data_IF_730396770209
#
_entry.id   IF_730396770209
#
_cell.length_a   1.000
_cell.length_b   1.000
_cell.length_c   1.000
_cell.angle_alpha   90.00
_cell.angle_beta   90.00
_cell.angle_gamma   90.00
#
_symmetry.space_group_name_H-M   'P 1'
#
loop_
_entity.id
_entity.type
_entity.pdbx_description
1 polymer ?
#
# COMPACT_ATOMS: atom_id res chain seq x y z
N UNK A 1 -9.79 17.97 -5.80
CA UNK A 1 -10.16 18.32 -4.42
C UNK A 1 -9.16 16.94 -4.11
N UNK A 2 -8.36 17.06 -3.32
CA UNK A 2 -6.96 15.91 -3.08
C UNK A 2 -7.72 14.47 -2.31
N UNK A 3 -8.90 14.78 -1.62
CA UNK A 3 -8.95 13.45 -0.81
C UNK A 3 -10.23 12.62 -2.03
N UNK A 4 -10.66 13.14 -2.57
CA UNK A 4 -11.22 12.52 -4.08
C UNK A 4 -10.12 11.95 -5.21
N UNK A 5 -9.20 12.68 -5.18
CA UNK A 5 -8.38 11.84 -6.00
C UNK A 5 -7.58 10.88 -5.24
N UNK A 6 -7.16 10.81 -4.03
CA UNK A 6 -6.48 9.91 -3.16
C UNK A 6 -7.54 8.51 -3.05
N UNK A 7 -8.99 8.88 -3.29
CA UNK A 7 -9.70 7.46 -3.17
C UNK A 7 -10.08 6.99 -4.96
N UNK A 8 -10.00 7.93 -5.52
CA UNK A 8 -9.93 7.35 -6.78
C UNK A 8 -8.77 6.27 -6.93
N UNK A 9 -7.57 6.96 -6.19
CA UNK A 9 -6.25 5.76 -6.51
C UNK A 9 -6.48 4.76 -5.94
N UNK A 10 -7.01 4.86 -4.43
CA UNK A 10 -7.35 3.35 -3.83
C UNK A 10 -8.32 2.24 -4.26
N UNK A 11 -9.09 3.20 -5.42
CA UNK A 11 -10.46 2.26 -5.92
C UNK A 11 -9.35 2.04 -7.25
N UNK A 12 -8.62 2.69 -7.92
CA UNK A 12 -8.03 1.91 -8.79
C UNK A 12 -6.77 0.70 -8.68
N UNK A 13 -6.37 1.01 -7.57
CA UNK A 13 -5.43 -0.08 -7.18
C UNK A 13 -6.31 -1.11 -6.67
N UNK A 14 -7.54 -0.92 -6.31
CA UNK A 14 -8.19 -2.26 -5.73
C UNK A 14 -8.83 -2.96 -7.16
N UNK A 15 -9.29 -2.42 -8.00
CA UNK A 15 -9.91 -2.76 -9.21
C UNK A 15 -8.58 -3.39 -10.43
N UNK A 16 -7.49 -3.02 -10.12
CA UNK A 16 -6.14 -3.52 -11.37
C UNK A 16 -5.05 -4.58 -10.67
N UNK A 17 -5.74 -4.44 -9.17
CA UNK A 17 -4.63 -5.16 -8.74
C UNK A 17 -2.74 -4.39 -8.22
N UNK A 18 -2.70 -3.17 -9.23
CA UNK A 18 -1.45 -2.25 -9.02
C UNK A 18 -1.87 -1.54 -8.48
N UNK A 19 -0.32 -0.94 -7.50
CA UNK A 19 -0.43 0.11 -7.16
C UNK A 19 -0.57 1.51 -7.80
N UNK A 20 -2.13 2.36 -7.35
CA UNK A 20 -3.02 3.51 -7.25
C UNK A 20 -1.49 4.30 -6.91
N UNK A 21 -1.52 5.30 -7.91
CA UNK A 21 -0.58 6.86 -7.82
C UNK A 21 -1.60 8.09 -7.57
N UNK A 22 -1.11 8.89 -6.77
CA UNK A 22 -1.62 9.98 -7.00
C UNK A 22 -0.67 11.29 -6.24
N UNK A 23 -1.13 12.56 -7.10
CA UNK A 23 -0.19 13.25 -6.57
C UNK A 23 -0.89 14.72 -5.86
N UNK A 24 -0.06 15.40 -4.87
CA UNK A 24 -0.62 16.10 -4.37
C UNK A 24 -0.08 17.62 -4.09
N UNK A 25 -0.43 18.61 -3.87
CA UNK A 25 0.62 20.25 -3.52
C UNK A 25 0.81 19.99 -2.08
N UNK A 26 1.86 20.09 -1.58
CA UNK A 26 2.35 20.59 0.08
C UNK A 26 1.26 20.78 0.63
N UNK A 27 1.36 20.60 1.80
CA UNK A 27 0.62 21.63 3.19
C UNK A 27 -0.86 21.32 2.86
N UNK A 28 -1.93 21.61 2.45
CA UNK A 28 -2.97 21.70 2.79
C UNK A 28 -3.72 20.37 1.71
N UNK A 29 -3.05 20.28 0.57
CA UNK A 29 -3.39 19.27 -0.44
C UNK A 29 -3.00 18.27 0.08
N UNK A 30 -1.89 18.08 0.61
CA UNK A 30 -1.38 16.42 1.50
C UNK A 30 -2.47 16.19 2.61
N UNK A 31 -2.74 17.20 3.38
CA UNK A 31 -3.60 17.28 4.58
C UNK A 31 -5.00 17.10 4.18
N UNK A 32 -5.37 17.08 2.67
CA UNK A 32 -6.83 16.89 2.16
C UNK A 32 -6.61 15.45 1.74
N UNK A 33 -5.75 14.63 1.53
CA UNK A 33 -5.59 13.65 0.45
C UNK A 33 -5.18 12.58 1.87
N UNK A 34 -5.50 12.89 2.77
CA UNK A 34 -4.85 11.98 4.27
C UNK A 34 -5.97 10.99 4.25
N UNK A 35 -7.18 11.20 4.23
CA UNK A 35 -8.38 10.21 4.49
C UNK A 35 -8.64 9.14 3.34
N UNK A 36 -8.08 9.37 2.31
CA UNK A 36 -7.66 8.01 1.17
C UNK A 36 -6.95 7.45 1.68
N UNK A 37 -5.45 7.98 1.69
CA UNK A 37 -4.61 7.07 2.29
C UNK A 37 -4.82 6.17 3.76
N UNK A 38 -5.39 6.64 4.33
CA UNK A 38 -5.80 6.00 5.83
C UNK A 38 -6.67 4.51 5.29
N UNK A 39 -7.39 5.29 4.50
CA UNK A 39 -8.56 4.19 3.51
C UNK A 39 -7.26 3.36 3.21
N UNK A 40 -6.61 3.33 1.86
CA UNK A 40 -5.32 2.31 1.74
C UNK A 40 -4.86 1.31 2.64
N UNK A 41 -4.37 1.87 3.42
CA UNK A 41 -3.67 1.92 4.88
C UNK A 41 -4.40 0.45 5.83
N UNK A 42 -6.07 0.86 5.56
CA UNK A 42 -6.85 -0.29 6.26
C UNK A 42 -7.03 -1.01 5.78
N UNK A 43 -7.97 -1.03 4.57
CA UNK A 43 -7.79 -2.32 3.53
C UNK A 43 -6.84 -3.22 2.68
N UNK A 44 -5.11 -2.47 3.07
CA UNK A 44 -4.63 -3.43 2.62
C UNK A 44 -4.23 -2.85 1.22
N UNK A 45 -4.50 -1.52 1.13
CA UNK A 45 -4.15 -1.04 -0.97
C UNK A 45 -3.11 -0.97 -1.15
N UNK A 46 -2.23 -1.19 -1.70
CA UNK A 46 -0.93 -0.56 -2.16
C UNK A 46 -1.54 0.92 -3.07
N UNK A 47 -0.80 1.49 -2.67
CA UNK A 47 -0.70 3.20 -2.92
C UNK A 47 0.60 3.87 -2.56
N UNK A 48 1.02 4.96 -4.01
CA UNK A 48 2.07 5.62 -3.90
C UNK A 48 1.57 7.38 -3.65
N UNK A 49 1.27 8.03 -2.49
CA UNK A 49 0.91 9.44 -2.59
C UNK A 49 2.81 9.91 -2.76
N UNK A 50 2.68 10.81 -4.17
CA UNK A 50 3.96 12.01 -3.98
C UNK A 50 3.36 13.16 -3.49
N UNK A 51 3.76 14.32 -2.52
CA UNK A 51 3.55 15.48 -2.08
C UNK A 51 4.80 16.10 -2.48
N UNK A 52 4.32 17.10 -2.58
CA UNK A 52 5.39 18.75 -2.82
C UNK A 52 5.68 18.94 -1.61
N UNK A 53 7.07 19.70 -1.76
CA UNK A 53 7.86 19.90 0.06
C UNK A 53 8.07 20.92 -0.18
N UNK A 54 8.48 22.21 0.66
CA UNK A 54 9.28 23.28 0.04
C UNK A 54 10.46 23.11 -0.08
N UNK A 55 11.06 23.91 -0.41
CA UNK A 55 12.71 24.01 -0.56
C UNK A 55 13.19 23.27 0.21
N UNK A 56 14.20 22.67 0.49
CA UNK A 56 15.15 21.92 0.90
C UNK A 56 15.84 23.13 2.25
N UNK A 57 16.24 24.45 1.97
CA UNK A 57 16.90 25.19 2.47
C UNK A 57 16.39 25.88 3.60
N UNK A 58 14.48 25.63 3.60
CA UNK A 58 13.82 26.37 3.99
C UNK A 58 12.85 25.37 5.24
N UNK A 59 13.35 24.37 5.52
CA UNK A 59 12.34 23.13 5.83
C UNK A 59 13.13 23.50 7.32
N UNK A 60 11.95 23.67 8.45
CA UNK A 60 12.12 23.80 9.49
C UNK A 60 12.67 25.67 9.98
N UNK A 61 12.42 26.62 8.83
CA UNK A 61 12.16 27.46 8.98
C UNK A 61 10.82 27.97 9.23
N UNK A 62 9.95 27.48 9.54
CA UNK A 62 8.08 27.91 9.00
C UNK A 62 7.66 28.54 7.74
N UNK A 63 8.35 28.05 6.90
CA UNK A 63 7.86 28.13 5.81
C UNK A 63 6.64 28.09 5.27
N UNK A 64 5.93 28.99 4.39
CA UNK A 64 4.45 28.69 3.81
C UNK A 64 4.01 27.12 3.53
N UNK A 65 3.25 26.47 4.46
CA UNK A 65 3.05 25.16 3.77
C UNK A 65 3.61 23.85 4.04
N UNK A 66 5.09 24.73 4.93
CA UNK A 66 5.66 23.14 5.38
C UNK A 66 5.36 22.28 6.42
N UNK A 67 5.15 21.06 6.44
CA UNK A 67 5.24 19.62 7.26
C UNK A 67 5.99 18.81 7.02
N UNK A 68 6.23 18.43 8.37
CA UNK A 68 7.36 17.40 8.90
C UNK A 68 5.92 16.36 7.89
N UNK A 69 5.99 15.47 7.52
CA UNK A 69 5.56 14.19 6.60
C UNK A 69 5.66 12.90 7.30
N UNK A 70 6.96 13.48 7.60
CA UNK A 70 7.13 11.73 8.44
C UNK A 70 6.47 11.67 10.13
N UNK A 71 6.19 12.66 10.52
CA UNK A 71 5.13 12.55 11.58
C UNK A 71 3.45 12.63 11.02
N UNK A 72 3.56 13.53 10.61
CA UNK A 72 2.07 13.18 10.12
C UNK A 72 1.35 11.66 9.17
N UNK A 73 1.89 11.85 8.31
CA UNK A 73 1.72 10.30 7.73
C UNK A 73 2.29 8.81 8.38
N UNK A 74 3.51 9.01 9.05
CA UNK A 74 3.81 7.88 10.26
C UNK A 74 2.95 6.53 10.23
N UNK A 75 1.93 6.95 11.39
CA UNK A 75 0.82 6.18 11.77
C UNK A 75 0.23 5.60 10.78
N UNK A 76 -0.09 6.31 9.59
CA UNK A 76 -1.28 5.83 8.35
C UNK A 76 -0.39 5.44 6.72
N UNK A 77 0.97 5.28 7.14
CA UNK A 77 1.76 4.87 6.17
C UNK A 77 2.34 3.75 6.28
N UNK A 78 2.82 2.83 4.89
CA UNK A 78 3.69 1.77 5.40
C UNK A 78 5.64 2.46 5.74
N UNK A 79 5.69 3.56 4.46
CA UNK A 79 6.96 4.39 4.58
C UNK A 79 6.66 5.78 4.43
N UNK A 80 7.54 6.55 4.32
CA UNK A 80 7.62 8.01 4.37
C UNK A 80 9.15 8.96 4.45
N UNK A 81 8.88 9.04 3.35
CA UNK A 81 10.73 9.44 2.68
C UNK A 81 9.96 10.60 2.15
N UNK A 82 11.32 11.42 2.17
CA UNK A 82 11.94 12.87 1.40
C UNK A 82 12.84 12.35 0.46
N UNK A 83 12.81 12.90 -0.77
CA UNK A 83 13.83 12.70 -1.71
C UNK A 83 14.88 14.19 -2.22
N UNK A 84 15.61 14.12 -1.24
CA UNK A 84 16.92 15.31 -1.21
C UNK A 84 17.65 15.52 -2.51
N UNK A 85 17.42 14.29 -3.16
CA UNK A 85 18.33 14.13 -4.54
C UNK A 85 17.86 13.61 -5.63
N UNK A 86 17.78 14.34 -7.13
CA UNK A 86 17.40 14.00 -8.01
C UNK A 86 17.97 12.86 -8.89
N UNK A 87 18.93 12.22 -8.05
CA UNK A 87 19.97 10.87 -8.52
C UNK A 87 19.59 10.19 -7.67
N UNK A 88 18.84 9.97 -6.82
CA UNK A 88 18.11 9.28 -6.04
C UNK A 88 16.43 8.83 -5.88
N UNK A 89 15.65 9.49 -7.17
CA UNK A 89 14.49 9.11 -7.86
C UNK A 89 14.15 7.84 -7.56
N UNK A 90 15.13 7.36 -8.96
CA UNK A 90 14.84 5.92 -9.38
C UNK A 90 15.22 4.78 -8.71
N UNK A 91 16.00 5.03 -7.18
CA UNK A 91 15.89 3.69 -5.95
C UNK A 91 14.62 4.14 -5.51
N UNK A 92 14.30 5.70 -4.91
CA UNK A 92 13.08 5.77 -3.72
C UNK A 92 11.97 5.24 -4.51
N UNK A 93 11.48 5.57 -5.90
CA UNK A 93 10.52 4.80 -6.30
C UNK A 93 10.43 3.97 -6.40
N UNK A 94 11.54 3.07 -7.10
CA UNK A 94 11.37 1.37 -6.66
C UNK A 94 11.43 0.71 -5.86
N UNK A 95 11.80 1.54 -4.44
CA UNK A 95 11.75 0.65 -3.18
C UNK A 95 10.47 1.32 -2.72
N UNK A 96 9.46 2.47 -3.17
CA UNK A 96 8.24 2.37 -3.04
C UNK A 96 7.61 1.52 -3.67
N UNK A 97 7.43 1.32 -4.70
CA UNK A 97 6.39 0.31 -5.42
C UNK A 97 6.68 -1.23 -4.51
N UNK A 98 8.28 -1.67 -4.21
CA UNK A 98 8.31 -2.56 -3.29
C UNK A 98 7.98 -2.95 -2.24
N UNK A 99 7.89 -1.60 -1.68
CA UNK A 99 7.46 -1.67 0.09
C UNK A 99 5.84 -1.89 -0.27
N UNK A 100 5.17 -0.66 -1.01
CA UNK A 100 3.74 -0.64 -1.04
C UNK A 100 2.82 -2.00 -1.21
N UNK A 101 3.65 -2.75 -2.46
CA UNK A 101 3.44 -4.53 -2.47
C UNK A 101 3.53 -5.36 -1.97
N UNK A 102 4.49 -5.47 -0.92
CA UNK A 102 5.35 -6.72 -0.57
C UNK A 102 4.84 -6.50 0.86
N UNK A 103 4.15 -8.10 1.38
CA UNK A 103 4.24 -8.13 2.94
C UNK A 103 2.72 -8.29 2.75
N UNK A 104 2.01 -7.57 4.01
CA UNK A 104 0.69 -6.74 3.52
C UNK A 104 0.68 -5.43 2.50
N UNK A 105 0.11 -5.39 1.86
CA UNK A 105 0.27 -4.09 0.70
C UNK A 105 -0.18 -2.93 1.83
N UNK A 106 -0.25 -1.86 1.48
CA UNK A 106 -0.64 -0.13 2.21
C UNK A 106 0.38 0.81 1.10
N UNK A 107 -0.17 1.81 1.67
CA UNK A 107 0.16 3.46 1.02
C UNK A 107 1.86 3.73 1.82
N UNK A 108 2.50 3.84 0.62
CA UNK A 108 3.83 4.90 0.87
C UNK A 108 3.24 6.25 0.68
N UNK A 109 4.27 7.34 1.02
CA UNK A 109 4.14 9.08 1.01
C UNK A 109 5.43 9.16 0.48
N UNK A 110 5.90 9.91 -0.64
CA UNK A 110 7.56 10.45 -1.03
C UNK A 110 7.47 12.06 -0.65
N UNK A 111 7.81 12.32 -0.38
CA UNK A 111 7.86 13.88 -0.57
C UNK A 111 8.92 14.53 -1.17
N UNK A 112 8.86 15.76 -2.04
CA UNK A 112 9.86 15.94 -3.68
C UNK A 112 9.75 17.54 -3.08
N UNK A 113 10.89 18.16 -2.53
CA UNK A 113 11.08 19.74 -2.55
C UNK A 113 10.99 20.12 -3.59
N UNK A 114 10.17 21.19 -3.86
CA UNK A 114 10.32 22.10 -5.12
C UNK A 114 11.70 22.50 -5.66
N UNK A 115 12.46 23.07 -5.18
CA UNK A 115 13.74 23.04 -5.19
C UNK A 115 14.59 21.46 -6.22
N UNK A 116 14.70 20.59 -5.36
CA UNK A 116 15.00 19.45 -6.30
C UNK A 116 14.38 18.81 -7.40
N UNK A 117 13.04 18.98 -7.35
CA UNK A 117 12.27 18.92 -8.95
C UNK A 117 12.57 19.74 -10.10
N UNK A 118 13.93 20.90 -9.86
CA UNK A 118 14.55 21.35 -10.28
C UNK A 118 16.06 20.66 -10.96
N UNK A 119 17.09 20.29 -10.00
CA UNK A 119 18.01 19.65 -10.25
C UNK A 119 18.03 18.54 -11.54
N UNK A 120 19.05 18.54 -11.99
CA UNK A 120 19.50 17.52 -13.59
C UNK A 120 20.58 16.48 -12.67
N UNK A 121 20.06 15.47 -13.24
CA UNK A 121 21.13 14.07 -12.97
C UNK A 121 20.84 13.27 -14.46
N UNK A 122 22.15 12.98 -14.00
CA UNK A 122 22.43 12.04 -15.35
C UNK A 122 22.14 10.31 -14.69
N UNK A 123 21.29 9.98 -14.80
CA UNK A 123 21.49 8.48 -14.17
C UNK A 123 20.60 7.53 -14.62
N UNK A 124 20.89 6.44 -14.57
CA UNK A 124 20.12 4.84 -15.34
C UNK A 124 18.75 4.57 -14.31
N UNK A 125 17.59 4.34 -15.36
CA UNK A 125 16.48 3.65 -14.19
C UNK A 125 16.70 2.99 -13.66
N UNK A 126 16.04 2.77 -12.88
CA UNK A 126 15.98 1.39 -11.41
C UNK A 126 15.61 0.47 -12.24
N UNK A 127 16.13 -0.94 -11.92
CA UNK A 127 15.37 -1.91 -11.97
C UNK A 127 13.54 -2.21 -12.00
N UNK A 128 12.73 -2.58 -12.80
CA UNK A 128 11.28 -2.91 -12.47
C UNK A 128 10.98 -3.49 -11.10
N UNK A 129 10.02 -3.20 -10.34
CA UNK A 129 10.40 -3.82 -8.98
C UNK A 129 9.69 -5.41 -8.69
N UNK A 130 9.93 -6.09 -8.11
CA UNK A 130 9.33 -7.41 -7.85
C UNK A 130 8.31 -7.99 -6.57
N UNK A 131 7.60 -8.40 -6.92
CA UNK A 131 6.25 -8.73 -5.54
C UNK A 131 6.62 -10.20 -5.20
N UNK A 132 7.35 -10.32 -4.00
CA UNK A 132 7.51 -11.39 -3.00
C UNK A 132 6.89 -12.29 -3.12
N UNK A 133 6.65 -13.27 -3.74
CA UNK A 133 5.69 -14.52 -3.44
C UNK A 133 6.37 -15.31 -2.03
N UNK A 134 5.22 -15.27 -0.86
CA UNK A 134 5.10 -15.84 0.34
C UNK A 134 4.32 -17.22 0.01
N UNK A 135 5.14 -18.34 1.02
CA UNK A 135 4.27 -19.48 0.46
C UNK A 135 4.50 -20.08 2.53
N UNK A 136 3.36 -20.58 3.00
CA UNK A 136 3.35 -21.02 4.31
C UNK A 136 4.51 -22.28 4.31
N UNK A 137 5.32 -22.76 5.36
CA UNK A 137 6.05 -23.60 5.56
C UNK A 137 5.12 -25.28 5.90
N UNK A 138 5.79 -26.16 5.43
CA UNK A 138 5.44 -27.63 5.31
C UNK A 138 4.61 -27.80 7.12
N UNK A 139 5.65 -27.53 7.97
CA UNK A 139 5.25 -27.52 9.04
C UNK A 139 3.63 -26.39 9.54
N UNK A 140 3.44 -25.77 9.46
CA UNK A 140 2.52 -24.29 9.29
C UNK A 140 1.85 -25.03 8.57
N UNK A 141 1.20 -25.76 6.97
CA UNK A 141 0.82 -26.54 6.71
C UNK A 141 0.16 -27.37 7.30
N UNK A 142 1.16 -28.81 8.17
CA UNK A 142 0.52 -29.87 8.74
C UNK A 142 0.32 -29.37 10.04
N UNK A 143 0.13 -28.14 10.56
CA UNK A 143 -0.41 -27.76 11.44
C UNK A 143 -2.10 -27.56 11.75
N UNK A 144 -2.42 -26.33 10.31
CA UNK A 144 -3.49 -26.39 9.80
C UNK A 144 -4.18 -27.29 9.22
N UNK A 145 -3.80 -28.74 9.01
CA UNK A 145 -4.32 -29.82 8.00
C UNK A 145 -4.65 -30.68 9.80
N UNK A 146 -4.36 -30.71 10.83
CA UNK A 146 -4.61 -31.10 11.95
C UNK A 146 -6.07 -30.64 13.08
N UNK A 147 -5.15 -29.31 12.89
CA UNK A 147 -6.54 -28.62 13.45
C UNK A 147 -7.60 -28.46 12.95
N UNK A 148 -7.78 -28.79 11.62
CA UNK A 148 -9.16 -28.67 10.75
C UNK A 148 -9.85 -30.22 10.87
N UNK A 149 -8.54 -31.64 10.77
CA UNK A 149 -9.27 -32.68 11.26
C UNK A 149 -9.44 -32.70 12.79
N UNK A 150 -9.04 -32.09 13.42
CA UNK A 150 -9.41 -32.02 15.10
C UNK A 150 -11.11 -31.44 15.54
N UNK A 151 -11.17 -30.30 14.74
CA UNK A 151 -12.70 -29.81 14.92
C UNK A 151 -13.64 -30.33 14.47
N UNK A 152 -14.31 -30.35 15.77
CA UNK A 152 -16.02 -30.77 15.81
C UNK A 152 -16.47 -29.80 15.25
N UNK A 153 -16.75 -28.54 15.04
CA UNK A 153 -17.24 -27.41 14.23
C UNK A 153 -16.34 -26.23 13.22
N UNK A 154 -15.59 -26.76 12.78
CA UNK A 154 -14.72 -25.54 11.77
C UNK A 154 -15.71 -24.90 10.90
N UNK A 155 -15.51 -23.14 11.01
CA UNK A 155 -15.96 -22.63 10.24
C UNK A 155 -14.88 -21.67 10.16
N UNK A 156 -15.01 -20.89 8.70
CA UNK A 156 -13.49 -20.26 7.99
C UNK A 156 -14.35 -18.87 7.84
N UNK A 157 -13.26 -17.98 8.25
CA UNK A 157 -13.43 -16.45 7.96
C UNK A 157 -12.44 -16.05 6.82
N UNK A 158 -12.77 -15.72 5.68
CA UNK A 158 -11.64 -15.00 4.51
C UNK A 158 -11.75 -13.89 4.63
N UNK A 159 -10.03 -13.74 4.63
CA UNK A 159 -10.46 -11.79 4.72
C UNK A 159 -8.55 -11.26 4.41
N UNK A 160 -8.76 -10.48 4.78
CA UNK A 160 -7.20 -10.13 3.79
C UNK A 160 -7.47 -9.37 2.56
N UNK A 161 -6.19 -9.14 2.04
CA UNK A 161 -5.67 -8.57 0.89
C UNK A 161 -5.29 -9.74 -0.20
N UNK A 162 -4.75 -9.47 -1.69
CA UNK A 162 -4.35 -10.39 -2.81
C UNK A 162 -5.24 -11.32 -3.12
N UNK A 163 -6.13 -11.87 -2.66
CA UNK A 163 -7.13 -12.50 -3.47
C UNK A 163 -7.23 -12.21 -5.13
N UNK A 164 -7.32 -13.26 -5.65
CA UNK A 164 -7.63 -13.54 -7.25
C UNK A 164 -9.05 -14.15 -7.63
N UNK A 165 -9.70 -13.66 -8.82
CA UNK A 165 -11.21 -14.68 -8.75
C UNK A 165 -10.32 -16.30 -8.93
N UNK A 166 -9.35 -16.31 -9.64
CA UNK A 166 -8.75 -17.89 -9.58
C UNK A 166 -8.60 -18.00 -8.04
N UNK A 167 -7.94 -17.62 -6.83
CA UNK A 167 -7.97 -17.78 -5.42
C UNK A 167 -9.19 -17.85 -4.76
N UNK A 168 -10.03 -17.30 -5.26
CA UNK A 168 -11.47 -17.10 -4.73
C UNK A 168 -12.26 -18.74 -5.02
N UNK A 169 -12.02 -18.93 -6.21
CA UNK A 169 -12.97 -20.19 -6.97
C UNK A 169 -12.68 -21.16 -5.96
N UNK A 170 -10.82 -21.54 -5.80
CA UNK A 170 -10.17 -22.45 -5.67
C UNK A 170 -10.67 -22.32 -4.00
N UNK A 171 -10.94 -21.74 -3.37
CA UNK A 171 -11.62 -21.74 -1.87
C UNK A 171 -12.59 -22.01 -1.67
N UNK A 172 -13.83 -21.94 -2.75
CA UNK A 172 -15.18 -21.81 -2.79
C UNK A 172 -15.21 -23.50 -2.63
N UNK A 173 -14.82 -24.03 -3.52
CA UNK A 173 -14.50 -25.95 -3.95
C UNK A 173 -14.18 -26.63 -2.97
N UNK A 174 -12.90 -25.89 -2.21
CA UNK A 174 -12.36 -26.64 -1.39
C UNK A 174 -13.09 -26.19 0.14
N UNK A 175 -13.86 -25.12 0.08
CA UNK A 175 -15.03 -25.27 1.06
C UNK A 175 -16.11 -26.63 1.09
N UNK A 176 -16.92 -26.57 -0.29
CA UNK A 176 -17.66 -27.54 -0.79
C UNK A 176 -17.60 -28.84 -0.62
N UNK A 177 -16.11 -29.04 -0.77
CA UNK A 177 -15.78 -30.40 -1.26
C UNK A 177 -15.71 -31.09 0.38
N UNK A 178 -15.43 -30.12 1.36
CA UNK A 178 -15.50 -30.22 3.10
C UNK A 178 -16.25 -30.10 3.72
N UNK A 179 -16.96 -29.43 3.21
CA UNK A 179 -18.80 -28.61 3.76
C UNK A 179 -18.34 -28.26 5.06
N UNK A 180 -17.26 -26.96 4.93
CA UNK A 180 -16.91 -26.66 5.52
C UNK A 180 -17.84 -24.77 5.14
N UNK A 181 -18.49 -24.51 6.33
CA UNK A 181 -19.22 -22.59 6.38
C UNK A 181 -18.04 -21.75 6.09
N UNK A 182 -18.34 -20.93 5.38
CA UNK A 182 -17.41 -19.76 5.20
C UNK A 182 -18.26 -18.85 5.54
N UNK A 183 -17.46 -17.50 6.27
CA UNK A 183 -18.07 -16.02 6.40
C UNK A 183 -17.10 -14.99 5.69
N UNK A 184 -16.93 -13.88 5.30
CA UNK A 184 -16.45 -12.80 4.52
C UNK A 184 -16.08 -11.82 5.64
N UNK A 185 -15.06 -11.10 6.06
CA UNK A 185 -14.61 -10.03 6.61
C UNK A 185 -15.18 -9.25 6.22
N UNK A 186 -15.78 -7.85 6.73
CA UNK A 186 -16.24 -6.90 6.02
C UNK A 186 -16.00 -6.40 4.91
N UNK A 187 -14.31 -6.45 5.00
CA UNK A 187 -14.27 -5.64 3.55
C UNK A 187 -13.39 -6.47 2.76
N UNK A 188 -14.49 -7.84 2.35
CA UNK A 188 -14.24 -9.07 1.60
C UNK A 188 -15.44 -9.78 1.16
N UNK A 189 -16.71 -8.87 0.99
CA UNK A 189 -17.82 -9.66 0.81
C UNK A 189 -17.71 -10.19 -0.67
N UNK A 190 -17.25 -9.54 -1.34
CA UNK A 190 -17.16 -9.27 -2.93
C UNK A 190 -16.29 -11.00 -3.20
N UNK A 191 -15.73 -12.06 -1.88
CA UNK A 191 -15.01 -13.05 -1.85
C UNK A 191 -16.21 -14.24 -2.44
#
# INVERSE_FOLDING_TARGET
>A
QEGGATMMADADAKLTGKPGIVMVSRGPGAMNGSAGLHIARQDATPLIMFIGQVARGTIEREALQAIDYRQMFGPVAKWVAQIDDAAAIPEFVSQAFHVATNGRPGPVVLALPEDMLTDSADIPDAAPYRIASTYPSPDALAEFRRALEQAERPFFIVGGSTWTPETAARMQDFAAANKLPVGCAFRRQSL
#
